data_IF_910242241538
#
_entry.id   IF_910242241538
#
_cell.length_a   1.000
_cell.length_b   1.000
_cell.length_c   1.000
_cell.angle_alpha   90.00
_cell.angle_beta   90.00
_cell.angle_gamma   90.00
#
_symmetry.space_group_name_H-M   'P 1'
#
loop_
_entity.id
_entity.type
_entity.pdbx_description
1 polymer ?
#
# COMPACT_ATOMS: atom_id res chain seq x y z
N UNK A 1 -32.58 41.91 15.65
CA UNK A 1 -31.42 42.23 16.25
C UNK A 1 -30.43 41.76 15.22
N UNK A 2 -29.67 42.90 14.76
CA UNK A 2 -28.44 42.49 14.12
C UNK A 2 -27.24 41.80 14.51
N UNK A 3 -26.99 41.08 13.70
CA UNK A 3 -25.99 40.59 13.62
C UNK A 3 -24.68 41.05 13.96
N UNK A 4 -23.92 40.99 15.37
CA UNK A 4 -22.40 41.85 15.36
C UNK A 4 -21.66 41.13 14.30
N UNK A 5 -20.90 42.16 14.74
CA UNK A 5 -19.58 42.20 13.61
C UNK A 5 -18.56 40.72 13.97
N UNK A 6 -18.39 40.64 15.47
CA UNK A 6 -17.82 39.77 16.10
C UNK A 6 -18.56 38.07 15.90
N UNK A 7 -20.15 38.25 15.70
CA UNK A 7 -20.83 37.10 15.94
C UNK A 7 -20.42 36.22 14.60
N UNK A 8 -20.22 37.26 13.12
CA UNK A 8 -19.92 36.70 12.43
C UNK A 8 -18.75 36.16 11.82
N UNK A 9 -17.45 36.75 12.88
CA UNK A 9 -16.01 36.18 12.45
C UNK A 9 -16.28 35.12 13.62
N UNK A 10 -16.86 34.53 14.86
CA UNK A 10 -17.20 33.36 15.45
C UNK A 10 -17.61 32.51 14.69
N UNK A 11 -18.82 32.74 13.97
CA UNK A 11 -19.25 31.91 12.72
C UNK A 11 -18.47 31.23 11.51
N UNK A 12 -17.42 32.56 11.55
CA UNK A 12 -16.06 32.04 9.70
C UNK A 12 -15.05 30.97 10.76
N UNK A 13 -15.12 31.07 12.05
CA UNK A 13 -13.95 30.38 13.06
C UNK A 13 -13.97 29.05 13.29
N UNK A 14 -15.31 28.74 13.57
CA UNK A 14 -16.19 27.68 14.25
C UNK A 14 -16.18 27.18 12.60
N UNK A 15 -16.69 27.35 11.41
CA UNK A 15 -16.58 26.88 10.25
C UNK A 15 -15.27 26.30 9.95
N UNK A 16 -14.55 26.94 10.10
CA UNK A 16 -12.74 26.81 9.56
C UNK A 16 -12.35 25.73 10.82
N UNK A 17 -12.45 25.84 11.90
CA UNK A 17 -12.51 23.94 12.87
C UNK A 17 -13.07 23.25 12.27
N UNK A 18 -14.11 23.19 11.60
CA UNK A 18 -15.02 21.68 11.40
C UNK A 18 -14.50 21.26 9.76
N UNK A 19 -14.17 22.38 9.35
CA UNK A 19 -13.43 22.04 8.34
C UNK A 19 -12.14 21.23 8.48
N UNK A 20 -11.15 22.33 9.48
CA UNK A 20 -9.75 20.86 9.97
C UNK A 20 -10.29 20.06 10.68
N UNK A 21 -10.99 19.53 11.49
CA UNK A 21 -11.55 18.31 11.81
C UNK A 21 -11.73 17.24 10.96
N UNK A 22 -12.55 17.88 9.51
CA UNK A 22 -12.54 16.86 8.31
C UNK A 22 -11.50 16.39 7.52
N UNK A 23 -10.72 17.73 7.40
CA UNK A 23 -9.09 17.09 6.50
C UNK A 23 -8.94 16.66 7.54
N UNK A 24 -8.44 16.18 8.97
CA UNK A 24 -7.40 15.61 9.90
C UNK A 24 -7.60 14.37 9.92
N UNK A 25 -9.31 13.99 9.62
CA UNK A 25 -9.72 12.67 9.38
C UNK A 25 -9.50 12.07 8.11
N UNK A 26 -9.78 12.54 6.87
CA UNK A 26 -9.23 12.19 5.75
C UNK A 26 -7.91 11.89 5.84
N UNK A 27 -6.67 13.11 6.23
CA UNK A 27 -5.30 12.32 6.62
C UNK A 27 -4.88 11.46 6.76
N UNK A 28 -5.48 11.22 7.91
CA UNK A 28 -5.40 9.62 8.98
C UNK A 28 -6.01 8.70 8.01
N UNK A 29 -7.32 8.74 7.35
CA UNK A 29 -7.60 7.77 6.11
C UNK A 29 -6.55 7.38 4.91
N UNK A 30 -6.08 8.24 4.80
CA UNK A 30 -5.01 8.05 3.57
C UNK A 30 -3.71 7.57 4.42
N UNK A 31 -3.76 8.02 5.67
CA UNK A 31 -2.18 7.35 5.61
C UNK A 31 -2.26 5.58 6.00
N UNK A 32 -3.68 5.42 6.94
CA UNK A 32 -4.03 4.21 6.57
C UNK A 32 -3.86 3.62 5.65
N UNK A 33 -4.74 3.94 4.15
CA UNK A 33 -4.85 3.14 3.15
C UNK A 33 -3.01 2.89 2.27
N UNK A 34 -2.70 4.03 2.72
CA UNK A 34 -1.19 3.97 2.09
C UNK A 34 -0.52 2.24 2.97
N UNK A 35 -0.62 1.98 4.18
CA UNK A 35 -0.17 1.26 4.74
C UNK A 35 -0.80 0.19 4.28
N UNK A 36 -2.06 -0.20 4.48
CA UNK A 36 -2.62 -1.48 3.66
C UNK A 36 -2.28 -1.18 2.11
N UNK A 37 -2.11 -0.57 1.01
CA UNK A 37 -1.38 -1.00 -0.05
C UNK A 37 -0.21 -1.53 -0.17
N UNK A 38 1.02 -1.01 0.68
CA UNK A 38 1.86 -1.21 0.76
C UNK A 38 2.37 -2.74 1.74
N UNK A 39 1.83 -3.07 2.56
CA UNK A 39 1.46 -4.23 2.85
C UNK A 39 0.89 -5.14 1.82
N UNK A 40 -0.13 -4.74 1.09
CA UNK A 40 -0.95 -5.84 0.25
C UNK A 40 0.23 -5.91 -1.18
N UNK A 41 1.17 -5.25 -1.34
CA UNK A 41 2.55 -5.35 -2.54
C UNK A 41 3.03 -5.96 -2.20
N UNK A 42 3.54 -5.95 -1.01
CA UNK A 42 4.24 -6.79 0.02
C UNK A 42 3.94 -8.49 -0.38
N UNK A 43 2.74 -8.91 0.22
CA UNK A 43 1.40 -9.57 -0.32
C UNK A 43 2.11 -10.53 -1.56
N UNK A 44 1.58 -9.46 -2.79
CA UNK A 44 1.38 -9.92 -4.24
C UNK A 44 3.30 -10.51 -4.40
N UNK A 45 3.81 -9.06 -3.92
CA UNK A 45 5.47 -9.66 -4.39
C UNK A 45 6.10 -11.33 -3.75
N UNK A 46 5.20 -11.38 -2.70
CA UNK A 46 5.81 -12.90 -1.93
C UNK A 46 4.81 -13.85 -3.00
N UNK A 47 3.77 -13.73 -3.17
CA UNK A 47 3.12 -14.97 -4.02
C UNK A 47 3.33 -14.63 -5.39
N UNK A 48 3.85 -13.87 -5.47
CA UNK A 48 4.54 -14.10 -7.15
C UNK A 48 5.60 -14.65 -7.01
N UNK A 49 6.65 -14.88 -6.55
CA UNK A 49 7.72 -15.97 -6.58
C UNK A 49 7.15 -17.35 -6.15
N UNK A 50 6.11 -17.75 -6.67
CA UNK A 50 5.63 -19.22 -6.86
C UNK A 50 6.89 -20.10 -7.33
N UNK A 51 7.21 -20.68 -5.55
CA UNK A 51 8.14 -21.40 -5.29
C UNK A 51 7.39 -22.76 -5.31
N UNK A 52 7.67 -24.07 -5.98
CA UNK A 52 7.19 -25.14 -5.88
C UNK A 52 7.44 -26.26 -4.68
N UNK A 53 6.47 -26.52 -4.21
CA UNK A 53 6.80 -27.35 -2.85
C UNK A 53 7.49 -27.65 -2.82
N UNK A 54 8.37 -28.50 -3.55
CA UNK A 54 9.51 -29.37 -3.72
C UNK A 54 10.48 -29.13 -3.79
N UNK A 55 11.08 -27.66 -3.81
CA UNK A 55 11.74 -26.42 -3.87
C UNK A 55 12.35 -25.72 -2.28
N UNK A 56 10.56 -26.06 -2.28
CA UNK A 56 11.02 -25.00 -0.27
C UNK A 56 11.98 -25.36 0.47
N UNK A 57 12.68 -26.53 0.61
CA UNK A 57 13.25 -26.90 1.82
C UNK A 57 14.83 -26.65 0.90
N UNK A 58 15.19 -26.25 0.14
CA UNK A 58 16.98 -25.92 -1.29
C UNK A 58 16.09 -24.48 -0.56
N UNK A 59 15.36 -23.91 -1.10
CA UNK A 59 14.89 -22.41 -0.68
C UNK A 59 15.56 -21.68 0.36
N UNK A 60 14.79 -22.84 1.58
CA UNK A 60 14.96 -22.54 3.03
C UNK A 60 16.19 -22.79 3.66
N UNK A 61 17.12 -23.49 2.65
CA UNK A 61 18.62 -23.60 3.34
C UNK A 61 19.44 -23.32 3.04
N UNK A 62 19.57 -22.57 1.44
CA UNK A 62 19.98 -21.36 1.19
C UNK A 62 19.77 -20.51 1.99
N UNK A 63 18.79 -19.72 2.11
CA UNK A 63 18.36 -19.03 3.20
C UNK A 63 19.17 -18.71 4.41
N UNK A 64 18.85 -19.81 4.73
CA UNK A 64 19.72 -20.15 6.59
C UNK A 64 21.52 -19.86 6.20
N UNK A 65 21.81 -20.46 4.94
CA UNK A 65 23.10 -20.23 4.20
C UNK A 65 23.53 -18.41 4.29
N UNK A 66 22.82 -17.76 3.91
CA UNK A 66 22.62 -16.09 3.58
C UNK A 66 22.62 -15.83 2.52
N UNK A 67 21.68 -16.77 1.61
CA UNK A 67 21.58 -17.06 0.10
C UNK A 67 20.43 -14.81 0.41
N UNK A 68 20.36 -14.18 -0.54
CA UNK A 68 19.05 -13.48 -1.08
C UNK A 68 17.75 -13.78 -1.85
N UNK A 69 16.71 -14.01 -1.32
CA UNK A 69 15.44 -14.34 -1.73
C UNK A 69 15.49 -13.87 -3.32
N UNK A 70 15.61 -12.84 -3.72
CA UNK A 70 15.91 -12.00 -4.70
C UNK A 70 16.77 -12.91 -6.19
N UNK A 71 17.65 -13.88 -5.85
CA UNK A 71 18.34 -14.70 -6.77
C UNK A 71 17.36 -16.14 -7.21
N UNK A 72 16.70 -16.29 -6.20
CA UNK A 72 15.84 -17.85 -6.90
C UNK A 72 14.59 -17.71 -7.14
N UNK A 73 14.40 -16.33 -7.84
CA UNK A 73 13.01 -15.84 -8.66
C UNK A 73 13.21 -17.00 -10.33
N UNK A 74 12.61 -18.15 -10.06
CA UNK A 74 12.27 -18.56 -11.96
C UNK A 74 11.80 -17.18 -12.74
N UNK A 75 12.39 -16.81 -13.64
CA UNK A 75 11.93 -16.17 -14.52
C UNK A 75 10.97 -17.37 -15.24
N UNK A 76 9.49 -16.43 -14.96
CA UNK A 76 8.59 -16.74 -15.61
C UNK A 76 8.77 -16.73 -17.05
N UNK A 77 8.79 -18.51 -17.75
CA UNK A 77 8.90 -18.07 -19.27
C UNK A 77 7.25 -17.44 -19.68
N UNK A 78 7.35 -16.34 -20.02
CA UNK A 78 6.48 -15.61 -20.78
C UNK A 78 6.49 -16.40 -22.22
N UNK A 79 5.77 -17.28 -22.18
CA UNK A 79 5.41 -18.40 -23.56
C UNK A 79 5.49 -16.70 -24.51
N UNK A 80 6.28 -16.71 -24.84
CA UNK A 80 5.55 -15.72 -26.61
C UNK A 80 5.14 -16.92 -27.65
N UNK A 81 3.25 -16.65 -27.33
CA UNK A 81 2.89 -17.06 -28.61
C UNK A 81 2.59 -15.85 -29.33
N UNK A 82 3.47 -15.51 -30.28
CA UNK A 82 3.10 -15.07 -31.61
C UNK A 82 2.70 -15.75 -32.20
N UNK A 83 1.24 -15.78 -32.06
CA UNK A 83 0.16 -15.91 -33.20
C UNK A 83 0.32 -15.05 -34.33
N UNK A 84 0.59 -15.47 -34.82
CA UNK A 84 1.06 -15.26 -36.82
C UNK A 84 0.16 -15.95 -36.85
N UNK A 85 -0.98 -14.93 -37.45
CA UNK A 85 -2.38 -14.75 -38.83
C UNK A 85 -2.73 -13.50 -38.83
#
# INVERSE_FOLDING_TARGET
>A
MAISKSAKIEAEIEKVKAKITEQQARLKDLEQKKVEAENSEIVDIVRGMSIPLAELPVVLQQIRAGATLGQNVPKSETEDKEDTE
#
